data_IF_479930567475
#
_entry.id   IF_479930567475
#
_cell.length_a   1.000
_cell.length_b   1.000
_cell.length_c   1.000
_cell.angle_alpha   90.00
_cell.angle_beta   90.00
_cell.angle_gamma   90.00
#
_symmetry.space_group_name_H-M   'P 1'
#
loop_
_entity.id
_entity.type
_entity.pdbx_description
1 polymer ?
#
# COMPACT_ATOMS: atom_id res chain seq x y z
N UNK A 1 74.15 -1.57 2.70
CA UNK A 1 72.76 -1.61 2.37
C UNK A 1 72.06 -2.79 3.41
N UNK A 2 72.70 -3.47 4.27
CA UNK A 2 72.14 -3.93 5.44
C UNK A 2 71.27 -3.05 6.08
N UNK A 3 71.82 -2.05 6.84
CA UNK A 3 71.28 -1.32 7.78
C UNK A 3 70.05 -0.37 7.42
N UNK A 4 69.76 -0.14 6.28
CA UNK A 4 68.45 0.74 5.30
C UNK A 4 67.38 -0.33 5.90
N UNK A 5 67.44 -1.88 5.42
CA UNK A 5 66.35 -2.57 5.41
C UNK A 5 65.70 -2.75 6.34
N UNK A 6 67.07 -2.76 7.61
CA UNK A 6 66.43 -2.99 8.79
C UNK A 6 65.80 -2.03 9.81
N UNK A 7 65.71 -0.46 8.95
CA UNK A 7 65.14 0.73 9.76
C UNK A 7 63.74 0.48 9.03
N UNK A 8 63.58 -0.23 7.57
CA UNK A 8 62.45 0.06 6.90
C UNK A 8 61.83 -1.08 7.71
N UNK A 9 61.61 -1.91 7.58
CA UNK A 9 61.12 -3.06 8.33
C UNK A 9 60.48 -2.34 10.20
N UNK A 10 61.78 -1.88 10.62
CA UNK A 10 61.75 -1.17 11.78
C UNK A 10 60.42 -0.01 12.06
N UNK A 11 60.03 0.47 10.73
CA UNK A 11 59.21 1.78 10.52
C UNK A 11 58.00 1.17 9.92
N UNK A 12 57.76 0.26 9.35
CA UNK A 12 57.06 -1.04 8.95
C UNK A 12 56.01 -1.50 10.11
N UNK A 13 57.01 -2.14 11.02
CA UNK A 13 56.21 -2.92 12.22
C UNK A 13 56.19 -2.16 13.20
N UNK A 14 56.39 -0.27 13.63
CA UNK A 14 56.35 0.65 14.32
C UNK A 14 54.72 1.36 13.25
N UNK A 15 54.55 1.25 11.90
CA UNK A 15 53.07 1.53 11.86
C UNK A 15 52.34 0.91 11.99
N UNK A 16 52.47 -0.50 11.67
CA UNK A 16 51.40 -1.96 12.26
C UNK A 16 50.91 -1.60 13.68
N UNK A 17 52.04 -1.50 14.75
CA UNK A 17 51.29 -1.26 15.61
C UNK A 17 50.66 -0.21 16.31
N UNK A 18 50.20 0.89 15.15
CA UNK A 18 49.66 2.26 15.19
C UNK A 18 48.84 2.18 15.12
N UNK A 19 48.26 1.14 14.30
CA UNK A 19 46.57 1.12 13.81
C UNK A 19 46.03 1.40 15.59
N UNK A 20 45.12 2.55 15.38
CA UNK A 20 44.71 2.53 16.48
C UNK A 20 43.63 1.18 16.95
N UNK A 21 43.29 0.56 18.46
CA UNK A 21 42.71 -0.40 18.07
C UNK A 21 41.12 0.06 17.81
N UNK A 22 40.46 -0.64 16.41
CA UNK A 22 39.38 -0.90 16.07
C UNK A 22 38.18 -0.27 17.71
N UNK A 23 38.25 1.16 17.16
CA UNK A 23 37.34 1.27 18.15
C UNK A 23 35.82 0.91 18.50
N UNK A 24 35.79 0.01 19.45
CA UNK A 24 34.61 -0.20 20.55
C UNK A 24 33.80 0.52 19.93
N UNK A 25 32.99 0.66 19.27
CA UNK A 25 31.73 2.29 19.02
C UNK A 25 30.90 1.62 20.21
N UNK A 26 31.43 2.35 21.58
CA UNK A 26 30.74 2.59 22.85
C UNK A 26 29.59 3.48 22.32
N UNK A 27 28.34 2.95 20.88
CA UNK A 27 27.58 4.20 20.80
C UNK A 27 26.13 3.49 22.08
N UNK A 28 25.69 3.96 22.98
CA UNK A 28 24.73 3.55 24.04
C UNK A 28 23.73 3.51 22.98
N UNK A 29 22.97 2.48 22.77
CA UNK A 29 22.38 1.83 21.90
C UNK A 29 21.10 3.01 21.82
N UNK A 30 20.43 3.29 20.35
CA UNK A 30 19.39 4.25 20.48
C UNK A 30 17.64 3.63 19.33
N UNK A 31 17.20 3.75 19.17
CA UNK A 31 16.00 4.41 18.65
C UNK A 31 16.22 5.04 16.63
N UNK A 32 16.44 4.68 16.63
CA UNK A 32 16.45 5.02 14.96
C UNK A 32 15.49 5.60 13.77
N UNK A 33 15.35 5.72 12.97
CA UNK A 33 14.01 6.35 12.19
C UNK A 33 12.97 4.70 12.05
N UNK A 34 12.14 5.07 12.53
CA UNK A 34 10.82 3.86 12.92
C UNK A 34 10.53 3.56 11.19
N UNK A 35 9.81 2.50 10.93
CA UNK A 35 8.98 2.94 9.90
C UNK A 35 7.67 2.78 10.27
N UNK A 36 7.42 3.39 11.90
CA UNK A 36 6.10 4.08 12.14
C UNK A 36 6.29 5.34 13.21
N UNK A 37 6.05 6.19 12.63
CA UNK A 37 6.38 7.57 13.27
C UNK A 37 5.87 7.99 14.67
N UNK A 38 6.74 7.64 15.82
CA UNK A 38 6.61 8.00 16.92
C UNK A 38 6.38 9.19 17.95
N UNK A 39 6.16 9.64 18.72
CA UNK A 39 6.33 10.60 19.98
C UNK A 39 7.20 10.60 20.33
N UNK A 40 7.84 11.95 20.10
CA UNK A 40 9.62 12.10 20.67
C UNK A 40 9.49 11.73 22.46
N UNK A 41 8.03 12.30 22.70
CA UNK A 41 8.31 11.17 24.45
C UNK A 41 8.82 10.16 24.37
N UNK A 42 7.94 9.00 23.49
CA UNK A 42 7.91 7.54 23.48
C UNK A 42 9.17 7.31 22.72
N UNK A 43 9.79 7.95 21.82
CA UNK A 43 11.06 7.60 21.27
C UNK A 43 12.38 7.93 23.00
N UNK A 44 12.05 9.11 23.83
CA UNK A 44 12.75 9.34 24.38
C UNK A 44 12.96 8.44 25.75
N UNK A 45 11.62 7.73 25.76
CA UNK A 45 11.44 6.71 26.71
C UNK A 45 12.71 5.08 26.41
N UNK A 46 11.99 5.02 25.43
CA UNK A 46 12.69 3.91 24.67
C UNK A 46 14.10 4.05 25.06
N UNK A 47 14.97 5.27 24.30
CA UNK A 47 16.61 5.60 24.18
C UNK A 47 17.03 5.45 25.67
N UNK A 48 16.13 5.61 26.68
CA UNK A 48 16.56 6.10 28.28
C UNK A 48 16.95 4.53 28.66
N UNK A 49 15.59 3.68 28.17
CA UNK A 49 15.81 2.03 28.95
C UNK A 49 16.58 1.18 27.77
N UNK A 50 17.01 1.81 26.60
CA UNK A 50 17.97 1.15 25.81
C UNK A 50 19.48 1.56 26.38
N UNK A 51 19.47 2.72 27.05
CA UNK A 51 20.50 3.47 27.71
C UNK A 51 21.31 2.40 28.61
N UNK A 52 20.35 1.62 29.40
CA UNK A 52 20.51 0.57 30.85
C UNK A 52 20.62 -0.50 30.96
N UNK A 53 19.22 -0.85 29.58
CA UNK A 53 18.68 -2.17 30.00
C UNK A 53 18.64 -2.75 28.36
N UNK A 54 19.90 -2.36 27.57
CA UNK A 54 19.11 -2.95 26.02
C UNK A 54 19.26 -4.40 26.23
N UNK A 55 18.26 -5.43 25.33
CA UNK A 55 17.65 -6.56 25.25
C UNK A 55 19.00 -7.54 24.77
N UNK A 56 19.72 -7.43 23.86
CA UNK A 56 20.87 -7.16 22.70
C UNK A 56 22.07 -6.09 22.91
N UNK A 57 22.90 -6.84 22.09
CA UNK A 57 24.46 -6.05 21.90
C UNK A 57 23.87 -4.84 20.44
N UNK A 58 22.65 -4.64 19.72
CA UNK A 58 22.29 -4.07 19.00
C UNK A 58 22.60 -2.71 18.80
N UNK A 59 23.45 -1.89 17.82
CA UNK A 59 23.76 -0.61 18.33
C UNK A 59 22.49 0.15 17.73
N UNK A 60 21.56 0.26 16.99
CA UNK A 60 20.41 0.57 16.70
C UNK A 60 19.04 -0.77 17.10
N UNK A 61 18.13 0.61 17.22
CA UNK A 61 17.14 -0.51 17.19
C UNK A 61 15.90 0.36 16.83
N UNK A 62 14.59 -0.20 16.26
CA UNK A 62 13.86 0.25 14.95
C UNK A 62 12.55 -0.46 15.59
N UNK A 63 11.29 0.58 16.13
CA UNK A 63 10.06 0.62 16.12
C UNK A 63 9.41 -0.44 15.10
N UNK A 64 8.79 -1.31 15.24
CA UNK A 64 8.15 -2.06 14.21
C UNK A 64 6.70 -1.58 14.16
N UNK A 65 6.20 -1.55 15.34
CA UNK A 65 4.44 -1.18 15.95
C UNK A 65 4.59 -0.44 17.04
N UNK A 66 3.24 0.21 17.37
CA UNK A 66 2.95 1.31 18.27
C UNK A 66 1.74 0.68 18.93
N UNK A 67 1.07 0.20 19.66
CA UNK A 67 -0.07 0.14 20.31
C UNK A 67 -0.12 1.08 21.45
N UNK A 68 -1.31 2.51 21.40
CA UNK A 68 -1.19 3.42 22.41
C UNK A 68 -3.03 2.66 23.31
N UNK A 69 -2.13 2.48 24.55
CA UNK A 69 -3.44 1.77 25.53
C UNK A 69 -3.36 3.16 26.76
N UNK A 70 -4.20 2.72 27.34
CA UNK A 70 -5.31 4.28 27.72
C UNK A 70 -3.98 4.67 29.20
N UNK A 71 -3.53 3.92 29.83
CA UNK A 71 -2.14 4.18 30.55
C UNK A 71 -0.88 4.02 30.01
N UNK A 72 -0.64 3.45 28.91
CA UNK A 72 0.90 2.91 28.55
C UNK A 72 1.00 2.49 26.96
N UNK A 73 2.08 2.34 26.19
CA UNK A 73 2.26 2.11 24.82
C UNK A 73 2.62 0.49 24.86
N UNK A 74 2.34 -0.42 23.94
CA UNK A 74 2.96 -1.58 23.97
C UNK A 74 4.01 -1.07 22.72
N UNK A 75 5.06 -1.42 22.29
CA UNK A 75 6.24 -1.39 21.50
C UNK A 75 7.24 -2.34 21.06
N UNK A 76 7.01 -3.00 19.39
CA UNK A 76 7.77 -3.75 19.32
C UNK A 76 8.68 -3.03 18.16
N UNK A 77 10.10 -3.55 18.93
CA UNK A 77 11.52 -3.61 18.29
C UNK A 77 12.39 -4.22 17.33
N UNK A 78 12.93 -3.59 16.56
CA UNK A 78 13.85 -5.07 15.92
C UNK A 78 14.86 -3.99 16.21
N UNK A 79 16.06 -5.10 17.16
CA UNK A 79 17.58 -4.55 17.25
C UNK A 79 18.67 -5.11 15.86
N UNK A 80 19.22 -4.24 15.53
CA UNK A 80 19.69 -4.27 14.07
C UNK A 80 21.41 -3.93 14.47
N UNK A 81 22.02 -4.67 13.17
CA UNK A 81 23.27 -4.63 13.19
C UNK A 81 24.00 -4.01 11.80
N UNK A 82 23.56 -2.65 11.78
CA UNK A 82 24.02 -1.71 10.86
C UNK A 82 25.41 -0.55 10.67
N UNK A 83 25.75 -0.72 9.78
CA UNK A 83 27.31 -0.06 9.43
C UNK A 83 27.34 1.68 10.15
N UNK A 84 25.62 2.04 9.02
CA UNK A 84 25.38 3.66 9.47
C UNK A 84 24.17 3.65 10.04
N UNK A 85 22.89 4.27 10.87
CA UNK A 85 22.18 4.49 11.19
C UNK A 85 20.36 4.22 10.32
N UNK A 86 21.12 5.24 8.84
CA UNK A 86 20.75 5.44 7.77
C UNK A 86 20.78 4.06 7.13
N UNK A 87 21.54 3.03 6.99
CA UNK A 87 21.46 1.76 6.08
C UNK A 87 20.16 1.11 6.05
N UNK A 88 19.75 0.69 5.00
CA UNK A 88 18.52 -0.35 4.55
C UNK A 88 18.93 -1.89 5.64
N UNK A 89 17.81 -2.35 6.13
CA UNK A 89 17.89 -2.89 6.65
C UNK A 89 16.57 -3.99 6.36
N UNK A 90 16.85 -4.87 6.42
CA UNK A 90 15.25 -6.27 6.73
C UNK A 90 15.79 -7.29 7.96
N UNK A 91 13.99 -7.51 8.51
CA UNK A 91 13.34 -8.10 9.81
C UNK A 91 14.50 -9.71 9.30
N UNK A 92 14.49 -10.01 8.01
CA UNK A 92 14.48 -11.59 7.43
C UNK A 92 16.38 -11.44 6.83
N UNK A 93 16.72 -10.15 7.10
CA UNK A 93 18.37 -10.14 6.97
C UNK A 93 19.18 -10.75 7.94
N UNK A 94 20.64 -10.47 7.94
CA UNK A 94 21.61 -10.94 8.99
C UNK A 94 21.70 -10.01 9.35
N UNK A 95 20.84 -8.59 9.38
CA UNK A 95 21.11 -7.58 10.11
C UNK A 95 20.69 -7.41 11.43
N UNK A 96 19.42 -8.43 11.34
CA UNK A 96 18.45 -8.05 12.91
C UNK A 96 18.71 -9.34 13.42
N UNK A 97 19.47 -8.75 14.37
CA UNK A 97 19.83 -9.64 15.75
C UNK A 97 18.96 -9.84 16.97
N UNK A 98 17.91 -9.14 16.95
CA UNK A 98 17.01 -8.88 18.19
C UNK A 98 15.56 -8.82 17.73
N UNK A 99 14.40 -9.00 18.32
CA UNK A 99 13.27 -9.02 17.96
C UNK A 99 11.98 -8.72 19.32
N UNK A 100 11.96 -7.70 19.71
CA UNK A 100 10.93 -7.97 21.08
C UNK A 100 10.04 -6.71 21.18
N UNK A 101 9.11 -7.49 22.21
CA UNK A 101 8.18 -5.93 22.70
C UNK A 101 8.54 -5.62 24.05
N UNK A 102 8.00 -4.60 24.55
CA UNK A 102 8.42 -3.76 25.46
C UNK A 102 6.79 -3.09 25.86
N UNK A 103 6.50 -3.13 27.11
CA UNK A 103 5.43 -1.89 27.60
C UNK A 103 6.46 -0.94 28.32
N UNK A 104 5.74 0.31 27.93
CA UNK A 104 6.33 1.62 28.18
C UNK A 104 5.02 2.46 28.93
N UNK A 105 4.88 2.58 30.15
CA UNK A 105 3.63 3.50 30.99
C UNK A 105 4.11 4.82 30.41
N UNK A 106 3.39 5.63 30.92
CA UNK A 106 3.43 6.82 30.82
C UNK A 106 4.14 7.92 31.88
N UNK A 107 4.63 7.17 32.89
CA UNK A 107 5.68 7.57 33.98
C UNK A 107 7.36 7.53 33.28
N UNK A 108 7.07 7.11 31.88
CA UNK A 108 8.57 6.49 31.26
C UNK A 108 8.82 5.16 31.20
N UNK A 109 8.54 4.68 32.66
CA UNK A 109 8.76 3.16 32.88
C UNK A 109 8.67 2.05 31.66
N UNK A 110 9.46 1.09 31.30
CA UNK A 110 9.55 0.33 30.38
C UNK A 110 9.76 -1.06 30.88
N UNK A 111 9.52 -1.60 30.52
CA UNK A 111 9.19 -3.52 30.31
C UNK A 111 9.50 -3.88 29.48
N UNK A 112 10.03 -5.60 29.92
CA UNK A 112 10.43 -6.39 28.60
C UNK A 112 9.06 -6.94 28.46
N UNK A 113 7.92 -6.89 27.52
CA UNK A 113 6.86 -7.78 27.43
C UNK A 113 7.37 -9.85 27.26
N UNK A 114 8.21 -9.43 26.12
CA UNK A 114 8.74 -10.69 25.65
C UNK A 114 9.85 -11.66 26.72
N UNK A 115 9.21 -12.60 26.92
CA UNK A 115 10.04 -13.71 28.26
C UNK A 115 11.40 -13.90 27.58
N UNK A 116 12.44 -13.81 28.12
CA UNK A 116 13.51 -14.41 27.26
C UNK A 116 14.82 -13.82 26.28
N UNK A 117 15.68 -13.44 27.19
CA UNK A 117 17.14 -12.92 26.34
C UNK A 117 17.02 -14.63 24.87
N UNK A 118 17.03 -13.84 23.60
CA UNK A 118 17.12 -14.50 22.74
C UNK A 118 16.20 -15.58 21.64
N UNK A 119 15.19 -15.18 21.06
CA UNK A 119 14.37 -16.66 20.20
C UNK A 119 15.31 -16.54 18.98
N UNK A 120 15.78 -17.81 18.70
CA UNK A 120 16.16 -17.84 17.60
C UNK A 120 15.50 -17.68 16.38
N UNK A 121 15.81 -17.83 15.19
CA UNK A 121 15.29 -17.47 13.74
C UNK A 121 14.05 -18.05 13.26
N UNK A 122 13.61 -19.23 14.07
CA UNK A 122 12.56 -20.41 13.61
C UNK A 122 11.36 -19.78 14.34
N UNK A 123 11.38 -19.51 15.34
CA UNK A 123 10.40 -19.14 16.66
C UNK A 123 10.20 -17.53 16.32
N UNK A 124 11.05 -16.64 15.25
CA UNK A 124 11.14 -15.39 15.70
C UNK A 124 10.09 -14.70 14.57
N UNK A 125 9.64 -15.34 14.04
CA UNK A 125 8.16 -14.96 13.04
C UNK A 125 6.41 -14.69 14.15
N UNK A 126 6.65 -15.11 14.97
CA UNK A 126 5.57 -15.24 16.17
C UNK A 126 5.43 -13.66 17.26
N UNK A 127 6.69 -13.55 17.25
CA UNK A 127 6.97 -12.26 18.47
C UNK A 127 7.10 -10.59 18.29
N UNK A 128 6.96 -10.30 17.14
CA UNK A 128 6.33 -8.86 16.75
C UNK A 128 4.74 -8.57 16.07
N UNK A 129 3.82 -9.58 16.34
CA UNK A 129 3.07 -9.35 16.39
C UNK A 129 1.82 -8.89 17.71
N UNK A 130 1.01 -7.72 17.24
CA UNK A 130 -0.33 -8.08 17.78
C UNK A 130 -1.23 -9.28 17.95
N UNK A 131 -1.54 -9.54 18.37
CA UNK A 131 -2.27 -10.73 18.98
C UNK A 131 -3.02 -11.52 17.85
N UNK A 132 -2.61 -12.94 17.94
CA UNK A 132 -3.42 -14.32 17.22
C UNK A 132 -4.60 -13.60 16.67
N UNK A 133 -5.11 -13.11 15.64
CA UNK A 133 -6.49 -13.62 14.37
C UNK A 133 -6.39 -12.68 14.01
N UNK A 134 -6.01 -12.06 13.01
CA UNK A 134 -6.49 -13.08 11.66
C UNK A 134 -6.35 -13.96 10.53
N UNK A 135 -7.24 -14.58 10.26
CA UNK A 135 -6.82 -15.45 8.55
C UNK A 135 -7.94 -15.52 7.64
N UNK A 136 -7.97 -13.81 7.35
CA UNK A 136 -9.34 -13.37 6.89
C UNK A 136 -10.55 -13.98 7.15
N UNK A 137 -11.78 -13.84 6.32
CA UNK A 137 -12.85 -14.57 6.45
C UNK A 137 -13.48 -14.15 5.48
N UNK A 138 -15.18 -14.60 6.05
CA UNK A 138 -16.14 -14.44 4.91
C UNK A 138 -16.88 -13.24 4.43
N UNK A 139 -16.43 -11.85 5.12
CA UNK A 139 -16.12 -10.50 5.34
C UNK A 139 -15.51 -9.88 4.50
N UNK A 140 -14.28 -10.49 4.08
CA UNK A 140 -12.94 -10.29 3.35
C UNK A 140 -13.16 -10.74 1.70
N UNK A 141 -13.18 -9.54 1.05
CA UNK A 141 -13.29 -9.36 -0.57
C UNK A 141 -11.72 -9.58 -1.18
N UNK A 142 -11.95 -10.16 -2.54
CA UNK A 142 -10.97 -10.04 -3.40
C UNK A 142 -10.23 -9.00 -3.81
N UNK A 143 -9.16 -8.18 -4.21
CA UNK A 143 -8.72 -7.06 -3.88
C UNK A 143 -8.84 -6.60 -5.38
N UNK A 144 -9.75 -7.05 -6.27
CA UNK A 144 -10.07 -6.50 -7.26
C UNK A 144 -12.02 -6.64 -7.57
N UNK A 145 -12.27 -5.83 -9.21
CA UNK A 145 -13.64 -5.27 -8.89
C UNK A 145 -14.52 -7.10 -8.93
N UNK A 146 -15.39 -6.78 -7.85
CA UNK A 146 -16.39 -8.01 -7.75
C UNK A 146 -17.29 -8.52 -9.24
N UNK A 147 -17.40 -9.56 -9.81
CA UNK A 147 -17.88 -9.64 -10.44
C UNK A 147 -17.02 -10.35 -11.53
N UNK A 148 -16.04 -9.84 -11.74
CA UNK A 148 -14.96 -10.07 -12.46
C UNK A 148 -13.65 -11.28 -11.93
N UNK A 149 -12.50 -11.87 -12.43
CA UNK A 149 -11.58 -12.71 -11.93
C UNK A 149 -10.10 -12.24 -12.45
N UNK A 150 -9.36 -12.73 -11.83
CA UNK A 150 -8.01 -12.58 -11.61
C UNK A 150 -7.22 -14.01 -11.78
N UNK A 151 -6.14 -14.56 -12.49
CA UNK A 151 -5.28 -15.36 -12.50
C UNK A 151 -4.49 -15.39 -11.47
N UNK A 152 -4.67 -16.36 -10.55
CA UNK A 152 -3.82 -16.85 -9.29
C UNK A 152 -2.20 -16.85 -9.91
N UNK A 153 -1.59 -16.48 -9.82
CA UNK A 153 0.07 -16.13 -9.96
C UNK A 153 0.64 -17.35 -9.34
N UNK A 154 1.82 -17.32 -10.27
CA UNK A 154 2.81 -18.33 -10.84
C UNK A 154 3.41 -18.86 -9.44
N UNK A 155 3.90 -17.57 -8.95
CA UNK A 155 4.81 -17.59 -7.30
C UNK A 155 4.04 -18.24 -6.50
N UNK A 156 2.15 -18.47 -6.62
CA UNK A 156 1.97 -19.42 -5.25
C UNK A 156 1.95 -18.05 -3.90
N UNK A 157 1.56 -18.79 -2.71
CA UNK A 157 1.42 -18.27 -1.47
C UNK A 157 3.30 -17.78 -1.64
N UNK A 158 3.34 -16.85 -1.28
CA UNK A 158 4.97 -16.44 -0.99
C UNK A 158 5.33 -14.97 0.16
N UNK A 159 6.49 -14.63 0.37
CA UNK A 159 6.79 -13.94 1.51
C UNK A 159 6.17 -12.89 1.31
N UNK A 160 5.50 -11.65 1.77
CA UNK A 160 5.14 -10.68 1.45
C UNK A 160 6.21 -9.18 1.24
N UNK A 161 7.60 -9.78 0.98
CA UNK A 161 8.39 -8.79 0.50
C UNK A 161 8.55 -7.79 1.97
N UNK A 162 8.89 -6.32 1.76
CA UNK A 162 9.68 -5.74 2.65
C UNK A 162 8.67 -4.35 2.65
N UNK A 163 7.25 -4.24 3.39
CA UNK A 163 6.78 -3.60 3.73
C UNK A 163 6.41 -3.41 5.29
N UNK A 164 7.67 -3.30 5.83
CA UNK A 164 7.17 -3.01 7.08
C UNK A 164 6.76 -4.20 8.48
N UNK A 165 6.13 -5.32 7.45
CA UNK A 165 5.23 -6.08 8.68
C UNK A 165 6.31 -7.89 8.63
N UNK A 166 6.16 -8.12 9.70
CA UNK A 166 6.11 -9.41 9.59
C UNK A 166 5.26 -10.72 10.09
N UNK A 167 5.27 -11.72 9.15
CA UNK A 167 4.47 -13.22 9.26
C UNK A 167 3.16 -12.68 8.44
N UNK A 168 2.98 -11.58 7.65
CA UNK A 168 2.43 -11.44 5.97
C UNK A 168 2.67 -12.52 5.22
N UNK A 169 1.89 -13.17 4.50
CA UNK A 169 2.20 -13.82 3.31
C UNK A 169 1.05 -12.88 2.19
N UNK A 170 2.20 -13.10 0.51
CA UNK A 170 1.25 -12.42 -0.67
C UNK A 170 0.72 -13.57 -1.26
N UNK A 171 0.45 -13.10 -2.20
CA UNK A 171 -0.56 -13.95 -3.41
C UNK A 171 -0.25 -12.95 -4.58
N UNK A 172 -0.08 -13.18 -5.54
CA UNK A 172 -0.03 -12.91 -6.90
C UNK A 172 -1.46 -12.68 -7.42
N UNK A 173 -2.39 -11.66 -8.14
CA UNK A 173 -3.43 -11.88 -8.98
C UNK A 173 -3.20 -10.94 -10.09
N UNK A 174 -3.28 -11.54 -11.11
CA UNK A 174 -2.60 -10.90 -12.63
C UNK A 174 -4.06 -11.13 -13.11
N UNK A 175 -4.28 -9.70 -14.12
CA UNK A 175 -4.96 -9.45 -14.98
C UNK A 175 -4.21 -9.46 -16.19
N UNK A 176 -5.06 -8.34 -17.20
CA UNK A 176 -4.53 -8.20 -18.48
C UNK A 176 -5.31 -7.49 -19.62
N UNK A 177 -5.18 -6.97 -20.27
CA UNK A 177 -6.29 -6.65 -21.66
C UNK A 177 -6.86 -7.92 -22.51
N UNK A 178 -5.77 -8.19 -22.73
CA UNK A 178 -5.83 -9.45 -23.93
C UNK A 178 -6.58 -10.79 -22.88
N UNK A 179 -6.65 -10.94 -21.58
CA UNK A 179 -7.41 -11.82 -20.83
C UNK A 179 -8.57 -11.71 -21.07
N UNK A 180 -9.27 -11.07 -22.04
CA UNK A 180 -11.13 -11.12 -22.20
C UNK A 180 -12.02 -10.45 -21.32
N UNK A 181 -12.94 -10.29 -21.86
CA UNK A 181 -14.25 -9.46 -20.78
C UNK A 181 -14.78 -9.97 -19.38
N UNK A 182 -14.04 -11.09 -18.81
CA UNK A 182 -14.00 -11.60 -17.57
C UNK A 182 -13.18 -11.22 -16.50
N UNK A 183 -11.77 -10.52 -16.90
CA UNK A 183 -10.99 -10.42 -16.23
C UNK A 183 -11.16 -9.20 -15.57
N UNK A 184 -10.42 -9.08 -14.39
CA UNK A 184 -10.51 -7.69 -13.69
C UNK A 184 -10.05 -6.47 -14.32
N UNK A 185 -10.93 -5.28 -14.21
CA UNK A 185 -9.63 -4.34 -14.63
C UNK A 185 -8.74 -4.08 -14.00
N UNK A 186 -8.06 -2.45 -14.68
CA UNK A 186 -6.74 -2.62 -13.40
C UNK A 186 -7.05 -1.75 -12.31
N UNK A 187 -7.74 -2.04 -11.29
CA UNK A 187 -7.95 -1.65 -9.84
C UNK A 187 -7.85 -2.66 -9.12
N UNK A 188 -7.48 -1.49 -7.85
CA UNK A 188 -7.65 -2.33 -6.97
C UNK A 188 -8.64 -2.33 -5.76
N UNK A 189 -9.34 -2.47 -5.13
CA UNK A 189 -10.16 -2.31 -4.13
C UNK A 189 -9.63 -2.77 -2.72
N UNK A 190 -10.36 -2.46 -1.73
CA UNK A 190 -9.99 -2.82 -0.25
C UNK A 190 -10.77 -4.16 -0.19
N UNK A 191 -9.75 -5.30 0.63
CA UNK A 191 -10.66 -6.38 0.84
C UNK A 191 -11.31 -6.47 2.27
N UNK A 192 -11.37 -5.19 2.86
CA UNK A 192 -11.65 -4.60 3.96
C UNK A 192 -12.43 -3.33 4.72
N UNK A 193 -12.78 -3.12 5.38
CA UNK A 193 -12.88 -1.83 5.68
C UNK A 193 -11.72 -1.99 6.28
N UNK A 194 -11.18 -0.57 6.36
CA UNK A 194 -9.76 -0.39 7.03
C UNK A 194 -8.74 1.31 6.60
N UNK A 195 -7.91 1.82 7.30
CA UNK A 195 -7.78 3.18 7.30
C UNK A 195 -6.10 2.58 7.04
N UNK A 196 -5.67 3.85 6.16
CA UNK A 196 -4.14 3.66 5.76
C UNK A 196 -3.10 3.94 6.96
N UNK A 197 -2.33 2.78 7.26
CA UNK A 197 -1.22 3.13 8.32
C UNK A 197 0.16 3.40 7.66
N UNK A 198 0.05 2.83 6.45
CA UNK A 198 1.38 2.44 5.84
C UNK A 198 1.66 2.87 4.55
N UNK A 199 2.36 3.44 4.02
CA UNK A 199 2.92 3.86 2.63
C UNK A 199 4.22 3.65 1.99
N UNK A 200 4.29 2.78 1.17
CA UNK A 200 5.86 2.94 0.53
C UNK A 200 5.61 3.76 -0.95
N UNK A 201 6.75 4.39 -1.31
CA UNK A 201 6.23 5.30 -2.47
C UNK A 201 7.43 5.77 -2.96
N UNK A 202 8.06 4.92 -3.99
CA UNK A 202 9.36 5.25 -4.98
C UNK A 202 9.15 6.12 -6.28
N UNK A 203 7.93 6.78 -6.64
CA UNK A 203 8.04 7.61 -7.83
C UNK A 203 7.27 6.79 -9.16
N UNK A 204 7.32 5.41 -8.68
CA UNK A 204 7.01 4.30 -10.06
C UNK A 204 6.09 3.47 -9.48
N UNK A 205 5.89 3.47 -8.05
CA UNK A 205 4.92 2.04 -7.91
C UNK A 205 4.51 2.72 -6.34
N UNK A 206 3.12 2.72 -5.65
CA UNK A 206 2.66 3.13 -4.38
C UNK A 206 2.79 1.38 -3.98
N UNK A 207 2.93 1.17 -2.67
CA UNK A 207 2.45 0.25 -1.49
C UNK A 207 1.61 0.52 -0.50
N UNK A 208 0.50 0.19 -0.30
CA UNK A 208 -0.46 0.71 1.08
C UNK A 208 -0.74 -0.57 1.79
N UNK A 209 -0.60 0.04 3.06
CA UNK A 209 -0.89 -0.78 4.39
C UNK A 209 -2.40 -0.87 4.71
N UNK A 210 -3.31 -1.30 4.93
CA UNK A 210 -4.67 -0.91 5.22
C UNK A 210 -4.95 -1.71 6.67
N UNK A 211 -5.35 -1.26 8.16
CA UNK A 211 -5.20 -1.59 9.26
C UNK A 211 -7.17 -1.22 9.29
N UNK A 212 -7.84 -2.82 10.27
CA UNK A 212 -8.92 -2.36 10.58
C UNK A 212 -9.20 -2.86 11.72
N UNK A 213 -9.21 -1.83 12.85
CA UNK A 213 -9.33 -1.69 14.12
C UNK A 213 -10.05 -2.89 14.53
N UNK A 214 -11.62 -3.51 14.02
CA UNK A 214 -12.57 -4.06 14.49
C UNK A 214 -12.40 -5.52 14.21
N UNK A 215 -11.69 -5.59 13.14
CA UNK A 215 -11.54 -7.20 13.06
C UNK A 215 -10.04 -7.26 13.26
N UNK A 216 -9.00 -6.78 13.78
CA UNK A 216 -8.01 -6.46 13.47
C UNK A 216 -7.13 -7.20 12.74
N UNK A 217 -7.61 -7.09 11.25
CA UNK A 217 -6.71 -7.11 10.35
C UNK A 217 -5.97 -6.01 9.28
N UNK A 218 -5.32 -6.66 8.69
CA UNK A 218 -4.13 -5.79 8.31
C UNK A 218 -4.29 -6.56 6.63
N UNK A 219 -4.18 -5.78 5.50
CA UNK A 219 -3.99 -5.91 4.18
C UNK A 219 -3.15 -4.53 3.38
N UNK A 220 -1.81 -5.41 2.79
CA UNK A 220 -1.14 -4.35 1.62
C UNK A 220 -1.65 -4.90 -0.03
N UNK A 221 -2.01 -3.96 -0.61
CA UNK A 221 -1.77 -3.77 -1.62
C UNK A 221 -0.29 -3.18 -2.50
N UNK A 222 0.44 -3.55 -3.30
CA UNK A 222 1.38 -3.37 -3.79
C UNK A 222 1.07 -3.06 -5.21
N UNK A 223 1.90 -2.39 -5.88
CA UNK A 223 1.92 -2.39 -7.46
C UNK A 223 0.93 -1.44 -8.13
N UNK A 224 0.44 0.03 -6.83
CA UNK A 224 0.04 0.65 -7.61
C UNK A 224 0.06 2.10 -7.92
N UNK A 225 -0.23 2.71 -8.92
CA UNK A 225 0.07 4.01 -8.96
C UNK A 225 -0.54 4.72 -8.09
N UNK A 226 0.05 5.78 -7.49
CA UNK A 226 -0.01 7.08 -6.72
C UNK A 226 -1.37 7.79 -7.26
N UNK A 227 -2.27 8.09 -6.26
CA UNK A 227 -2.99 8.63 -6.48
C UNK A 227 -3.45 9.68 -4.95
N UNK A 228 -4.68 10.97 -5.04
CA UNK A 228 -5.23 11.55 -4.49
C UNK A 228 -5.53 10.64 -3.11
N UNK A 229 -6.29 9.31 -2.92
CA UNK A 229 -6.35 8.71 -2.40
C UNK A 229 -5.67 7.99 -1.61
N UNK A 230 -4.26 7.95 -1.87
CA UNK A 230 -3.53 6.78 -1.06
C UNK A 230 -2.74 8.42 0.07
N UNK A 231 -3.41 8.37 1.37
CA UNK A 231 -3.09 9.02 1.75
C UNK A 231 -3.07 8.28 3.36
N UNK A 232 -1.61 8.67 4.42
CA UNK A 232 -2.20 8.21 5.63
C UNK A 232 -3.47 8.95 6.31
N UNK A 233 -3.83 7.59 7.14
CA UNK A 233 -5.02 8.05 7.83
C UNK A 233 -6.22 7.93 6.81
N UNK A 234 -6.21 7.99 5.40
CA UNK A 234 -7.94 7.77 5.15
C UNK A 234 -7.99 6.30 4.76
N UNK A 235 -9.66 6.22 4.93
CA UNK A 235 -10.10 4.99 5.16
C UNK A 235 -10.82 4.95 3.79
N UNK A 236 -10.90 3.28 4.01
CA UNK A 236 -11.81 2.78 2.63
C UNK A 236 -12.81 1.58 3.66
N UNK A 237 -14.12 1.97 2.50
CA UNK A 237 -15.26 0.73 3.33
C UNK A 237 -14.78 -0.62 2.31
N UNK A 238 -14.79 -1.64 2.60
CA UNK A 238 -15.05 -2.88 1.64
C UNK A 238 -15.41 -2.97 0.27
N UNK A 239 -14.79 -3.28 -0.72
CA UNK A 239 -15.21 -2.71 -1.93
C UNK A 239 -15.05 -2.23 -2.60
N UNK A 240 -14.53 -0.86 -1.87
CA UNK A 240 -13.83 0.71 -2.42
C UNK A 240 -12.86 0.70 -2.81
N UNK A 241 -12.77 1.22 -4.45
CA UNK A 241 -11.41 1.34 -4.85
C UNK A 241 -10.57 2.18 -4.60
N UNK A 242 -9.10 1.70 -4.03
CA UNK A 242 -8.16 1.87 -3.44
C UNK A 242 -7.28 3.25 -4.80
N UNK A 243 -6.89 2.50 -5.87
CA UNK A 243 -6.26 2.85 -6.66
C UNK A 243 -6.30 2.49 -7.93
N UNK A 244 -5.40 2.69 -8.85
CA UNK A 244 -5.16 2.01 -10.10
C UNK A 244 -3.88 0.72 -9.95
N UNK A 245 -3.40 -0.21 -10.91
CA UNK A 245 -2.60 -0.90 -10.81
C UNK A 245 -1.60 -0.67 -11.62
N UNK A 246 0.01 -0.94 -11.91
CA UNK A 246 1.24 -0.30 -12.86
C UNK A 246 0.56 -1.32 -13.95
N UNK A 247 0.80 -1.23 -14.61
CA UNK A 247 0.62 -2.38 -16.05
C UNK A 247 2.55 -2.01 -16.41
N UNK A 248 2.90 -3.14 -17.01
CA UNK A 248 4.37 -3.74 -17.30
C UNK A 248 4.87 -3.56 -16.50
N UNK A 249 6.35 -4.31 -16.93
CA UNK A 249 7.39 -4.83 -15.64
C UNK A 249 7.89 -3.48 -15.31
N UNK A 250 8.23 -3.40 -14.01
CA UNK A 250 9.07 -2.76 -13.12
C UNK A 250 9.84 -2.81 -12.29
N UNK A 251 10.98 -2.37 -11.90
CA UNK A 251 12.10 -2.76 -10.87
C UNK A 251 12.32 -1.76 -9.72
N UNK A 252 11.89 -1.10 -8.72
CA UNK A 252 11.85 -0.17 -8.01
C UNK A 252 11.85 -0.77 -6.58
N UNK A 253 12.05 0.61 -5.90
CA UNK A 253 11.94 0.11 -3.82
C UNK A 253 10.85 -0.09 -3.09
N UNK A 254 9.37 0.23 -3.57
CA UNK A 254 8.44 -0.15 -3.56
C UNK A 254 7.78 -1.47 -3.59
N UNK A 255 8.29 -2.10 -5.00
CA UNK A 255 8.24 -3.19 -5.81
C UNK A 255 8.66 -3.60 -7.03
N UNK A 256 8.68 -4.63 -7.62
CA UNK A 256 9.06 -5.23 -8.82
C UNK A 256 8.38 -6.41 -9.02
N UNK A 257 8.11 -6.79 -10.73
CA UNK A 257 7.31 -7.29 -11.30
C UNK A 257 7.99 -7.68 -12.98
N UNK A 258 7.94 -8.43 -12.84
CA UNK A 258 8.25 -9.19 -14.58
C UNK A 258 6.82 -9.49 -15.58
N UNK A 259 6.29 -9.24 -16.21
CA UNK A 259 5.25 -9.26 -16.91
C UNK A 259 5.29 -8.56 -18.31
N UNK A 260 4.03 -9.18 -18.81
CA UNK A 260 4.20 -8.42 -20.35
C UNK A 260 3.12 -6.57 -20.19
N UNK A 261 3.80 -5.76 -21.03
CA UNK A 261 3.52 -4.73 -21.41
C UNK A 261 1.38 -4.50 -21.24
N UNK A 262 0.63 -5.11 -21.71
CA UNK A 262 -0.81 -4.96 -21.26
C UNK A 262 -1.81 -6.21 -20.02
N UNK A 263 -0.15 -6.42 -19.27
CA UNK A 263 -0.87 -6.96 -18.20
C UNK A 263 -0.44 -6.09 -16.85
N UNK A 264 -1.40 -6.74 -15.91
CA UNK A 264 -1.08 -5.95 -14.71
C UNK A 264 -1.15 -7.12 -13.58
N UNK A 265 -0.91 -7.14 -12.26
CA UNK A 265 -1.12 -7.76 -11.13
C UNK A 265 -1.26 -7.06 -10.16
N UNK A 266 -2.10 -7.74 -8.75
CA UNK A 266 -1.73 -7.03 -7.86
C UNK A 266 -0.89 -7.62 -6.82
N UNK A 267 -0.22 -7.28 -5.99
CA UNK A 267 0.65 -8.15 -5.37
C UNK A 267 -0.50 -7.68 -3.81
N UNK A 268 -1.04 -9.01 -3.31
CA UNK A 268 -2.12 -8.69 -2.15
C UNK A 268 -1.60 -9.75 -1.34
N UNK A 269 -1.25 -8.60 -0.10
CA UNK A 269 -0.71 -9.27 1.08
C UNK A 269 -1.80 -9.31 2.63
N UNK A 270 -1.50 -10.43 3.25
CA UNK A 270 -2.75 -11.07 4.60
C UNK A 270 -1.63 -11.47 5.30
N UNK A 271 -2.53 -11.67 6.70
CA UNK A 271 -1.93 -12.59 7.64
C UNK A 271 -2.48 -13.51 7.59
N UNK A 272 -1.95 -15.02 8.12
CA UNK A 272 -2.73 -16.32 7.60
C UNK A 272 -3.07 -16.63 9.26
N UNK A 273 -3.95 -17.17 9.29
CA UNK A 273 -4.28 -17.81 10.70
C UNK A 273 -4.69 -19.36 10.55
N UNK A 274 -3.70 -20.10 11.78
CA UNK A 274 -3.56 -21.52 11.24
C UNK A 274 -3.40 -21.98 9.99
N UNK A 275 -2.51 -21.75 9.19
CA UNK A 275 -2.22 -22.06 8.55
C UNK A 275 -2.72 -22.08 6.85
N UNK A 276 -4.09 -20.85 7.21
CA UNK A 276 -5.08 -20.95 6.21
C UNK A 276 -5.35 -19.43 5.72
N UNK A 277 -6.06 -18.49 4.94
CA UNK A 277 -6.21 -17.37 4.60
C UNK A 277 -8.01 -17.70 4.40
N UNK A 278 -8.61 -16.76 4.34
CA UNK A 278 -10.00 -16.91 3.77
C UNK A 278 -11.00 -15.16 3.02
N UNK A 279 -11.07 -15.48 1.73
CA UNK A 279 -11.26 -14.11 1.20
C UNK A 279 -12.92 -14.81 0.43
N UNK A 280 -14.03 -14.02 0.30
CA UNK A 280 -15.20 -14.45 -0.38
C UNK A 280 -15.82 -15.95 0.01
N UNK A 281 -15.35 -16.86 0.84
CA UNK A 281 -15.80 -18.12 1.38
C UNK A 281 -14.70 -18.90 0.21
N UNK A 282 -14.11 -18.37 -0.22
CA UNK A 282 -12.80 -19.04 -0.77
C UNK A 282 -11.70 -19.31 0.14
N UNK A 283 -11.22 -20.56 0.51
CA UNK A 283 -10.13 -20.77 1.41
C UNK A 283 -9.07 -21.63 0.86
N UNK A 284 -7.62 -20.19 1.00
CA UNK A 284 -6.37 -20.77 1.03
C UNK A 284 -5.53 -20.94 1.88
N UNK A 285 -5.00 -22.25 1.60
CA UNK A 285 -4.41 -22.93 2.71
C UNK A 285 -3.09 -22.51 1.80
N UNK A 286 -2.47 -22.06 3.15
CA UNK A 286 -0.46 -21.94 3.27
C UNK A 286 0.16 -23.28 2.67
N UNK A 287 0.13 -24.70 3.68
CA UNK A 287 0.42 -25.49 3.17
C UNK A 287 0.57 -26.22 1.76
N UNK A 288 -0.25 -26.33 0.92
CA UNK A 288 -0.76 -26.37 -0.60
C UNK A 288 -0.77 -25.63 -1.36
N UNK A 289 -0.28 -24.41 -0.58
CA UNK A 289 -0.69 -23.06 -1.81
C UNK A 289 -1.70 -23.04 -3.04
N UNK A 290 -2.98 -23.68 -2.20
CA UNK A 290 -4.43 -23.83 -3.26
C UNK A 290 -5.42 -23.22 -2.64
N UNK A 291 -6.13 -22.46 -3.41
CA UNK A 291 -7.42 -21.94 -2.68
C UNK A 291 -8.47 -22.71 -2.96
N UNK A 292 -9.34 -23.51 -2.27
CA UNK A 292 -10.65 -23.88 -2.17
C UNK A 292 -11.49 -23.07 -2.01
N UNK A 293 -12.69 -23.04 -3.32
CA UNK A 293 -13.79 -22.25 -3.81
C UNK A 293 -14.76 -23.34 -3.74
N UNK A 294 -15.91 -23.39 -3.56
CA UNK A 294 -17.04 -24.16 -3.48
C UNK A 294 -16.26 -25.13 -3.79
N UNK A 295 -15.52 -26.17 -2.88
CA UNK A 295 -14.63 -27.40 -3.16
C UNK A 295 -14.25 -27.47 -4.50
N UNK A 296 -14.19 -26.87 -5.08
CA UNK A 296 -12.89 -26.87 -6.20
C UNK A 296 -11.84 -26.24 -5.73
N UNK A 297 -10.76 -26.95 -6.28
CA UNK A 297 -9.42 -26.85 -5.89
C UNK A 297 -8.80 -26.05 -6.90
N UNK A 298 -8.51 -24.21 -6.80
CA UNK A 298 -7.93 -23.75 -7.82
C UNK A 298 -6.10 -23.38 -7.38
N UNK A 299 -5.28 -23.91 -8.33
CA UNK A 299 -4.38 -23.87 -8.45
C UNK A 299 -3.84 -22.17 -8.91
N UNK A 300 -2.05 -22.10 -9.06
CA UNK A 300 -1.67 -20.97 -9.92
C UNK A 300 -2.15 -21.64 -11.17
N UNK A 301 -2.09 -19.91 -12.33
CA UNK A 301 -2.48 -20.21 -13.58
C UNK A 301 -4.29 -20.26 -13.43
N UNK A 302 -4.84 -20.82 -12.58
CA UNK A 302 -6.72 -20.58 -12.28
C UNK A 302 -7.20 -19.35 -11.78
N UNK A 303 -8.30 -19.15 -12.50
CA UNK A 303 -8.76 -17.81 -12.45
C UNK A 303 -9.88 -17.93 -10.88
N UNK A 304 -9.56 -16.72 -9.82
CA UNK A 304 -9.99 -16.68 -8.95
C UNK A 304 -11.17 -15.67 -9.23
N UNK A 305 -12.42 -15.95 -8.70
CA UNK A 305 -13.65 -14.81 -9.45
C UNK A 305 -14.24 -14.17 -7.97
N UNK A 306 -14.20 -12.79 -7.97
CA UNK A 306 -14.61 -11.69 -7.29
C UNK A 306 -16.02 -12.19 -6.93
N UNK A 307 -16.80 -11.77 -5.80
CA UNK A 307 -18.40 -12.66 -5.48
C UNK A 307 -19.25 -11.44 -6.25
N UNK A 308 -20.17 -12.39 -6.42
CA UNK A 308 -21.45 -11.07 -6.77
C UNK A 308 -21.93 -9.77 -6.04
N UNK A 309 -21.17 -9.05 -6.22
CA UNK A 309 -21.78 -7.63 -5.27
C UNK A 309 -21.48 -7.74 -3.95
N UNK A 310 -20.28 -6.18 -4.20
CA UNK A 310 -20.43 -5.79 -2.91
C UNK A 310 -21.83 -4.58 -2.04
N UNK A 311 -22.56 -5.73 -1.73
CA UNK A 311 -23.89 -5.13 -0.66
C UNK A 311 -23.17 -4.85 0.23
N UNK A 312 -23.60 -3.75 0.76
CA UNK A 312 -23.62 -3.15 2.75
C UNK A 312 -24.03 -4.66 2.78
N UNK A 313 -23.71 -4.98 3.95
CA UNK A 313 -24.29 -6.01 5.78
C UNK A 313 -25.67 -6.14 5.10
N UNK A 314 -26.08 -7.27 5.33
CA UNK A 314 -27.63 -7.97 5.53
C UNK A 314 -28.09 -8.09 4.37
N UNK A 315 -27.88 -8.90 3.40
CA UNK A 315 -29.46 -9.83 3.06
C UNK A 315 -29.15 -11.23 2.23
N UNK A 316 -29.65 -12.13 2.63
CA UNK A 316 -29.39 -13.70 2.30
C UNK A 316 -30.51 -13.47 1.17
N UNK A 317 -30.46 -12.86 -0.10
CA UNK A 317 -31.27 -13.01 -0.96
C UNK A 317 -30.83 -13.44 -2.41
N UNK A 318 -31.49 -15.02 -2.39
CA UNK A 318 -31.04 -15.53 -3.86
C UNK A 318 -30.90 -14.47 -4.74
N UNK A 319 -30.06 -15.62 -6.27
CA UNK A 319 -29.96 -15.31 -7.57
C UNK A 319 -31.22 -14.36 -8.18
N UNK A 320 -31.20 -13.32 -7.99
CA UNK A 320 -32.10 -12.31 -8.70
C UNK A 320 -31.54 -11.42 -9.43
N UNK A 321 -31.68 -11.85 -11.20
CA UNK A 321 -30.59 -10.87 -11.89
C UNK A 321 -31.90 -9.52 -11.93
N UNK A 322 -31.03 -8.67 -10.83
CA UNK A 322 -31.46 -7.06 -10.99
C UNK A 322 -30.35 -6.59 -12.14
N UNK A 323 -31.62 -6.44 -13.36
CA UNK A 323 -31.37 -5.89 -15.00
C UNK A 323 -30.48 -4.28 -14.47
N UNK A 324 -29.01 -4.65 -14.63
CA UNK A 324 -28.70 -3.62 -14.67
C UNK A 324 -29.23 -2.12 -15.72
N UNK A 325 -29.14 -1.11 -14.95
CA UNK A 325 -30.03 -0.06 -15.56
C UNK A 325 -29.67 0.39 -16.84
N UNK A 326 -30.03 1.52 -17.61
CA UNK A 326 -29.80 1.40 -18.86
C UNK A 326 -28.28 3.00 -18.65
N UNK A 327 -29.21 3.20 -17.31
CA UNK A 327 -27.95 4.37 -16.98
C UNK A 327 -26.83 4.19 -17.02
N UNK A 328 -26.52 2.77 -16.46
CA UNK A 328 -25.02 2.39 -15.66
C UNK A 328 -24.45 1.98 -16.93
N UNK A 329 -25.01 2.13 -17.91
CA UNK A 329 -23.84 1.89 -19.37
C UNK A 329 -23.65 3.09 -19.81
N UNK A 330 -25.03 4.04 -19.72
CA UNK A 330 -24.46 5.45 -20.41
C UNK A 330 -23.29 5.61 -19.35
N UNK A 331 -23.16 5.86 -18.11
CA UNK A 331 -22.59 6.70 -17.18
C UNK A 331 -20.93 5.73 -17.71
N UNK A 332 -20.87 4.52 -17.43
CA UNK A 332 -19.91 4.06 -17.79
C UNK A 332 -19.07 4.01 -19.24
N UNK A 333 -20.18 3.70 -20.16
CA UNK A 333 -19.91 4.43 -21.51
C UNK A 333 -19.22 6.31 -21.30
N UNK A 334 -19.65 6.66 -20.79
CA UNK A 334 -19.06 8.38 -20.80
C UNK A 334 -17.71 8.49 -19.94
N UNK A 335 -17.35 7.96 -18.76
CA UNK A 335 -16.59 7.66 -17.93
C UNK A 335 -15.43 6.70 -18.80
N UNK A 336 -15.62 6.00 -19.86
CA UNK A 336 -14.51 5.12 -20.48
C UNK A 336 -14.21 6.01 -22.14
N UNK A 337 -15.43 6.71 -22.33
CA UNK A 337 -14.97 7.79 -23.44
C UNK A 337 -14.22 9.05 -22.61
N UNK A 338 -14.69 9.64 -21.50
CA UNK A 338 -13.26 10.52 -20.82
C UNK A 338 -12.30 9.73 -20.35
N UNK A 339 -12.20 8.60 -19.53
CA UNK A 339 -10.39 8.11 -18.94
C UNK A 339 -9.86 7.17 -20.06
N UNK A 340 -10.04 6.61 -21.12
CA UNK A 340 -9.58 6.05 -22.23
C UNK A 340 -9.80 7.00 -23.41
N UNK A 341 -10.46 8.15 -23.51
CA UNK A 341 -10.43 8.71 -24.83
C UNK A 341 -9.60 9.74 -24.43
N UNK A 342 -10.19 11.37 -24.43
CA UNK A 342 -9.66 12.55 -24.14
C UNK A 342 -8.81 12.88 -23.42
N UNK A 343 -8.68 12.13 -22.38
CA UNK A 343 -8.01 12.37 -20.96
C UNK A 343 -6.45 12.17 -21.37
N UNK A 344 -6.18 11.44 -22.10
CA UNK A 344 -4.36 11.11 -22.66
C UNK A 344 -4.05 11.92 -23.60
N UNK A 345 -5.08 12.98 -23.83
CA UNK A 345 -4.19 13.99 -25.10
C UNK A 345 -4.09 15.18 -23.78
N UNK A 346 -4.36 15.59 -22.88
CA UNK A 346 -4.04 16.23 -21.91
C UNK A 346 -2.73 16.69 -20.90
N UNK A 347 -1.74 17.55 -21.40
CA UNK A 347 -0.68 17.69 -20.89
C UNK A 347 -0.68 17.40 -19.18
N UNK A 348 0.37 16.25 -19.05
CA UNK A 348 0.39 16.08 -17.60
C UNK A 348 0.84 17.11 -17.03
N UNK A 349 0.47 16.96 -15.61
CA UNK A 349 0.73 18.23 -14.74
C UNK A 349 0.13 19.41 -14.78
N UNK A 350 -1.72 19.54 -14.37
CA UNK A 350 -2.31 20.37 -13.83
C UNK A 350 -3.29 20.01 -12.63
N UNK A 351 -3.64 20.59 -11.77
CA UNK A 351 -4.21 20.29 -10.45
C UNK A 351 -5.34 19.78 -10.35
N UNK A 352 -6.07 18.53 -10.21
CA UNK A 352 -6.92 17.94 -10.48
C UNK A 352 -8.68 18.41 -9.89
N UNK A 353 -8.09 19.80 -9.02
CA UNK A 353 -9.06 20.04 -8.46
C UNK A 353 -10.51 20.91 -9.50
N UNK A 354 -10.36 21.00 -10.13
CA UNK A 354 -11.39 21.61 -11.59
C UNK A 354 -12.25 20.35 -12.11
N UNK A 355 -11.60 19.14 -12.53
CA UNK A 355 -11.89 17.95 -12.13
C UNK A 355 -12.96 17.41 -11.37
N UNK A 356 -12.42 17.14 -10.46
CA UNK A 356 -13.55 16.65 -9.04
C UNK A 356 -14.96 18.02 -8.84
N UNK A 357 -14.43 19.26 -9.23
CA UNK A 357 -15.25 19.94 -9.45
C UNK A 357 -15.84 20.22 -10.35
N UNK A 358 -15.58 19.32 -11.52
CA UNK A 358 -16.60 19.00 -12.47
C UNK A 358 -17.68 17.97 -12.49
N UNK A 359 -16.86 17.01 -12.10
CA UNK A 359 -17.56 15.80 -12.20
C UNK A 359 -18.66 15.63 -11.04
N UNK A 360 -18.05 16.56 -9.57
CA UNK A 360 -19.17 16.94 -8.56
C UNK A 360 -20.63 17.28 -9.06
N UNK A 361 -20.00 18.89 -10.11
CA UNK A 361 -21.21 19.40 -10.58
C UNK A 361 -21.93 18.65 -11.07
N UNK A 362 -21.35 17.68 -12.24
CA UNK A 362 -22.40 17.41 -13.20
C UNK A 362 -23.27 16.32 -12.33
N UNK A 363 -22.52 15.45 -11.06
CA UNK A 363 -23.18 14.37 -10.46
C UNK A 363 -24.56 15.38 -10.10
N UNK A 364 -24.16 16.14 -9.46
CA UNK A 364 -25.63 17.19 -8.81
C UNK A 364 -26.22 17.69 -9.70
N UNK A 365 -25.85 18.35 -10.76
CA UNK A 365 -27.13 18.44 -11.75
C UNK A 365 -28.01 17.39 -12.17
N UNK A 366 -27.13 16.67 -12.65
CA UNK A 366 -28.00 15.36 -12.81
C UNK A 366 -29.42 14.72 -11.88
N UNK A 367 -28.48 14.32 -10.76
CA UNK A 367 -29.77 14.92 -9.61
C UNK A 367 -30.43 15.26 -9.47
N UNK A 368 -30.48 16.72 -9.01
CA UNK A 368 -31.32 17.98 -9.60
C UNK A 368 -32.34 17.49 -10.65
N UNK A 369 -31.51 17.31 -11.93
CA UNK A 369 -32.40 16.71 -13.03
C UNK A 369 -33.48 15.81 -13.05
N UNK A 370 -33.26 14.58 -12.31
CA UNK A 370 -33.62 13.70 -12.13
C UNK A 370 -34.72 13.84 -10.98
N UNK A 371 -34.61 14.83 -9.99
CA UNK A 371 -35.80 14.83 -8.80
C UNK A 371 -36.74 16.10 -10.13
N UNK A 372 -36.30 17.19 -10.54
CA UNK A 372 -37.50 17.72 -11.17
C UNK A 372 -38.22 16.83 -12.55
N UNK A 373 -37.42 16.05 -13.18
CA UNK A 373 -38.18 14.93 -14.40
C UNK A 373 -39.78 14.53 -13.15
N UNK A 374 -39.07 13.98 -11.98
CA UNK A 374 -40.25 12.96 -10.93
C UNK A 374 -41.32 13.78 -10.49
N UNK A 375 -40.81 15.35 -10.54
CA UNK A 375 -41.78 16.24 -9.79
C UNK A 375 -42.46 16.77 -10.79
N UNK A 376 -42.66 16.88 -11.97
CA UNK A 376 -43.07 16.97 -13.33
C UNK A 376 -43.00 18.94 -13.72
N UNK A 377 -41.56 19.38 -13.19
CA UNK A 377 -41.60 20.48 -13.54
C UNK A 377 -41.20 20.57 -14.97
N UNK A 378 -41.58 21.95 -15.75
CA UNK A 378 -40.61 21.74 -17.08
C UNK A 378 -39.72 22.28 -17.05
N UNK A 379 -39.05 21.43 -17.98
CA UNK A 379 -36.89 21.47 -17.75
C UNK A 379 -36.55 22.68 -18.81
N UNK A 380 -37.05 23.25 -19.91
CA UNK A 380 -36.99 23.56 -20.89
C UNK A 380 -36.13 24.77 -20.18
N UNK A 381 -36.58 25.53 -19.33
CA UNK A 381 -35.80 26.78 -19.00
C UNK A 381 -34.66 26.18 -18.19
N UNK A 382 -34.52 25.34 -17.57
CA UNK A 382 -33.04 24.87 -16.55
C UNK A 382 -32.09 24.32 -18.27
N UNK A 383 -32.75 23.57 -19.11
CA UNK A 383 -31.58 22.72 -20.26
C UNK A 383 -31.27 24.37 -20.74
N UNK A 384 -32.32 25.79 -20.99
CA UNK A 384 -31.80 26.46 -21.29
C UNK A 384 -30.48 26.84 -20.59
N UNK A 385 -30.54 27.40 -19.71
CA UNK A 385 -29.46 27.97 -18.56
C UNK A 385 -28.50 26.95 -18.55
N UNK A 386 -28.41 25.62 -18.61
CA UNK A 386 -27.24 24.43 -18.91
C UNK A 386 -26.85 25.15 -20.01
N UNK A 387 -27.55 24.80 -21.33
CA UNK A 387 -27.05 24.85 -22.96
C UNK A 387 -26.78 26.40 -22.81
N UNK A 388 -26.60 27.57 -22.47
CA UNK A 388 -26.25 28.71 -22.05
C UNK A 388 -24.74 28.73 -21.55
N UNK A 389 -25.03 28.60 -20.49
CA UNK A 389 -23.62 27.98 -19.38
C UNK A 389 -22.23 27.35 -20.10
N UNK A 390 -23.10 26.19 -21.08
CA UNK A 390 -22.02 25.07 -21.66
C UNK A 390 -21.38 26.09 -23.39
N UNK A 391 -22.47 26.81 -23.33
CA UNK A 391 -22.31 27.42 -24.52
C UNK A 391 -21.28 28.54 -24.36
N UNK A 392 -20.83 29.17 -23.09
CA UNK A 392 -20.30 29.92 -22.61
C UNK A 392 -18.99 29.95 -22.66
N UNK A 393 -18.68 28.79 -21.78
CA UNK A 393 -17.68 28.09 -21.23
C UNK A 393 -16.66 27.33 -22.56
N UNK A 394 -17.53 27.03 -23.37
CA UNK A 394 -17.02 26.48 -24.72
C UNK A 394 -16.64 27.41 -25.65
N UNK A 395 -17.30 28.80 -25.46
CA UNK A 395 -16.58 29.87 -26.36
C UNK A 395 -15.38 30.56 -25.45
N UNK A 396 -15.13 30.47 -24.49
CA UNK A 396 -14.38 31.43 -22.90
C UNK A 396 -12.95 30.50 -23.48
N UNK A 397 -13.02 29.12 -23.32
CA UNK A 397 -12.04 27.98 -23.53
C UNK A 397 -11.29 28.43 -24.68
N UNK A 398 -12.18 28.14 -25.88
CA UNK A 398 -11.31 28.39 -27.58
C UNK A 398 -10.85 29.63 -27.30
N UNK A 399 -11.45 30.94 -27.38
CA UNK A 399 -10.79 32.15 -27.01
C UNK A 399 -9.23 31.89 -25.80
N UNK A 400 -9.44 31.37 -24.81
CA UNK A 400 -8.45 30.94 -24.18
C UNK A 400 -7.26 30.23 -24.78
N UNK A 401 -7.57 28.86 -25.55
CA UNK A 401 -6.66 28.07 -26.24
C UNK A 401 -6.02 29.17 -28.03
N UNK A 402 -7.16 30.04 -28.15
CA UNK A 402 -6.25 30.67 -28.93
C UNK A 402 -5.24 31.96 -28.49
N UNK A 403 -5.96 32.43 -27.50
CA UNK A 403 -4.72 33.42 -26.91
C UNK A 403 -3.31 32.59 -26.47
N UNK A 404 -3.30 31.73 -25.57
CA UNK A 404 -2.23 30.40 -25.60
C UNK A 404 -1.56 29.79 -26.89
N UNK A 405 -1.88 30.04 -27.88
CA UNK A 405 -0.99 29.70 -29.35
C UNK A 405 -0.49 31.23 -30.07
N UNK A 406 -1.42 32.29 -29.62
CA UNK A 406 -0.80 33.80 -30.13
C UNK A 406 0.45 33.55 -28.85
N UNK A 407 0.21 33.96 -27.77
CA UNK A 407 1.53 33.42 -26.99
C UNK A 407 2.85 32.86 -26.72
N UNK A 408 2.28 31.57 -27.47
CA UNK A 408 3.25 30.43 -27.64
C UNK A 408 4.59 31.19 -29.02
N UNK A 409 3.26 31.25 -29.98
CA UNK A 409 3.95 31.78 -31.69
C UNK A 409 4.72 33.25 -31.21
N UNK A 410 4.25 33.90 -30.33
CA UNK A 410 4.87 35.31 -30.07
C UNK A 410 6.47 35.00 -29.45
N UNK A 411 6.46 34.35 -28.02
CA UNK A 411 7.79 33.54 -27.29
C UNK A 411 8.55 33.04 -28.38
N UNK A 412 8.30 32.29 -29.28
CA UNK A 412 9.16 31.74 -30.29
C UNK A 412 9.54 32.59 -31.58
N UNK A 413 9.21 33.37 -31.54
CA UNK A 413 9.75 34.81 -33.01
C UNK A 413 10.16 35.85 -32.27
N UNK A 414 10.59 35.79 -30.94
CA UNK A 414 11.19 36.84 -29.89
C UNK A 414 12.84 36.15 -29.50
N UNK A 415 12.83 34.71 -29.37
CA UNK A 415 14.12 34.36 -29.09
C UNK A 415 14.70 33.97 -30.03
N UNK A 416 14.76 33.89 -31.39
CA UNK A 416 15.63 33.59 -32.66
C UNK A 416 15.91 35.36 -33.12
#
# INVERSE_FOLDING_TARGET
>A
MKNKILIVFFVLALALLVVPPVRAQETTPYVIRSTQPISDELKAHLDAWLATDAPSSAPYYIVTYVDALPDSWVVSLAGVNLESPDDDWLLEDGTTVWIGSVYVALNGEVTSFTLGRGMNKAPMKVFALPSLAPGGGSYVAFPFQAGTGMIYGVRAVHGAGDYGTSGMLAVDLLSGDDLGPGAAPPYAYASDAGTIDYICDDGTTVAVRTYNASTDDYFIYAHLLDNASIAISNSFTRGQQIGSIKYGSFDDDCGWAEQQEDHYHIHWMFEPANGAFQAEGCILRVSTKKWTCNNQEIGTGGWLIGGGGYGAGEDDYGYGSAEKSFWDYLVFGFVDIATNGWIKFLPTHQDFQYFYVLISTIRLMLRIMFVLVRANVNLVPIAQVVGYGIGINAFMSTIWIILAIAKAIKTNTLGA
#
